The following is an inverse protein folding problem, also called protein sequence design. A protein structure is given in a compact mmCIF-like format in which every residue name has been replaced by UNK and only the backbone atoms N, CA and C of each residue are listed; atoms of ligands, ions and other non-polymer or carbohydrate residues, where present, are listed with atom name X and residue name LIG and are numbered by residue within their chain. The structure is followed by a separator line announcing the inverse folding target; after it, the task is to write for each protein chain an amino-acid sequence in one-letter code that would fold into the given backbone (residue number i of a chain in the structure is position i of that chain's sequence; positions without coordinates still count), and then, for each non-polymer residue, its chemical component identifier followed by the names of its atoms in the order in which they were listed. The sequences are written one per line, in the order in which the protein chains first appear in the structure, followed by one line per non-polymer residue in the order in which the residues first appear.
data_IF_545042701209
#
_entry.id   IF_545042701209
#
_cell.length_a   1.000
_cell.length_b   1.000
_cell.length_c   1.000
_cell.angle_alpha   90.00
_cell.angle_beta   90.00
_cell.angle_gamma   90.00
#
_symmetry.space_group_name_H-M   'P 1'
#
loop_
_entity.id
_entity.type
_entity.pdbx_description
1 polymer ?
#
# COMPACT_ATOMS: atom_id res chain seq x y z
N UNK A 1 -2.14 19.58 -31.40
CA UNK A 1 -3.46 18.67 -30.16
C UNK A 1 -3.03 17.06 -30.01
N UNK A 2 -2.03 17.39 -28.89
CA UNK A 2 -1.64 15.76 -28.60
C UNK A 2 -2.71 15.11 -27.96
N UNK A 3 -2.95 14.06 -28.67
CA UNK A 3 -3.83 13.00 -27.82
C UNK A 3 -3.15 12.60 -26.19
N UNK A 4 -3.75 13.20 -25.49
CA UNK A 4 -4.07 12.71 -23.61
C UNK A 4 -4.46 11.33 -23.91
N UNK A 5 -3.58 10.19 -24.49
CA UNK A 5 -4.27 8.99 -24.17
C UNK A 5 -4.95 8.89 -22.77
N UNK A 6 -5.74 8.82 -22.22
CA UNK A 6 -6.36 8.17 -20.77
C UNK A 6 -5.57 6.55 -21.39
N UNK A 7 -4.18 6.57 -20.19
CA UNK A 7 -4.35 5.20 -20.10
C UNK A 7 -5.41 4.74 -18.84
N UNK A 8 -5.77 3.80 -19.38
CA UNK A 8 -6.99 3.05 -18.29
C UNK A 8 -5.82 2.31 -17.16
N UNK A 9 -6.47 2.40 -16.22
CA UNK A 9 -5.53 1.84 -15.36
C UNK A 9 -5.96 0.39 -15.50
N UNK A 10 -4.86 -0.23 -15.37
CA UNK A 10 -4.65 -1.74 -15.18
C UNK A 10 -5.45 -2.42 -14.12
N UNK A 11 -6.03 -4.03 -14.50
CA UNK A 11 -6.89 -3.95 -13.63
C UNK A 11 -6.34 -4.76 -12.62
N UNK A 12 -6.56 -4.99 -11.77
CA UNK A 12 -5.79 -5.58 -10.24
C UNK A 12 -5.56 -7.08 -10.60
N UNK A 13 -5.94 -7.91 -11.62
CA UNK A 13 -5.06 -8.83 -12.20
C UNK A 13 -3.57 -8.77 -13.09
N UNK A 14 -4.05 -7.51 -13.91
CA UNK A 14 -2.93 -7.26 -14.62
C UNK A 14 -1.85 -6.62 -13.61
N UNK A 15 -1.91 -6.14 -12.49
CA UNK A 15 -1.24 -5.40 -11.85
C UNK A 15 -0.40 -6.36 -10.95
N UNK A 16 -1.01 -7.10 -10.34
CA UNK A 16 -0.37 -8.52 -9.83
C UNK A 16 0.64 -9.24 -10.67
N UNK A 17 0.85 -9.21 -12.10
CA UNK A 17 1.26 -10.05 -12.87
C UNK A 17 2.92 -9.16 -12.73
N UNK A 18 2.35 -7.49 -13.45
CA UNK A 18 3.64 -6.80 -13.61
C UNK A 18 4.78 -6.36 -12.20
N UNK A 19 5.82 -6.99 -12.19
CA UNK A 19 7.17 -6.86 -11.90
C UNK A 19 6.57 -7.93 -10.51
N UNK A 20 6.57 -9.14 -10.68
CA UNK A 20 5.95 -9.78 -9.77
C UNK A 20 7.47 -10.01 -8.98
N UNK A 21 8.30 -10.59 -9.26
CA UNK A 21 9.85 -10.99 -8.60
C UNK A 21 9.67 -9.65 -7.52
N UNK A 22 10.36 -8.52 -8.35
CA UNK A 22 10.42 -7.06 -7.57
C UNK A 22 9.05 -7.22 -6.34
N UNK A 23 8.08 -6.86 -6.52
CA UNK A 23 6.70 -7.02 -5.35
C UNK A 23 7.27 -8.61 -4.18
N UNK A 24 7.69 -9.47 -5.20
CA UNK A 24 7.87 -10.74 -4.19
C UNK A 24 9.12 -10.13 -3.10
N UNK A 25 10.34 -9.68 -3.68
CA UNK A 25 11.19 -8.87 -2.63
C UNK A 25 11.08 -7.59 -1.44
N UNK A 26 10.23 -6.95 -2.02
CA UNK A 26 10.08 -6.08 -1.56
C UNK A 26 8.66 -6.71 -0.69
N UNK A 27 7.51 -7.50 -0.45
CA UNK A 27 6.74 -8.12 0.15
C UNK A 27 7.81 -8.71 1.14
N UNK A 28 8.58 -9.52 1.24
CA UNK A 28 9.22 -10.55 1.97
C UNK A 28 9.88 -9.73 3.08
N UNK A 29 10.71 -8.57 2.59
CA UNK A 29 11.01 -7.73 3.65
C UNK A 29 9.98 -7.17 4.47
N UNK A 30 9.11 -6.61 3.64
CA UNK A 30 8.06 -5.74 4.71
C UNK A 30 7.31 -7.00 5.34
N UNK A 31 7.08 -8.06 5.38
CA UNK A 31 6.29 -8.75 6.02
C UNK A 31 7.68 -9.20 7.27
N UNK A 32 8.80 -9.18 7.09
CA UNK A 32 9.60 -9.08 8.29
C UNK A 32 9.32 -8.13 9.15
N UNK A 33 9.32 -7.27 9.13
CA UNK A 33 9.32 -5.79 9.62
C UNK A 33 8.14 -6.01 11.02
N UNK A 34 7.05 -7.19 10.89
CA UNK A 34 6.26 -6.86 11.37
C UNK A 34 6.72 -7.73 13.04
N UNK A 35 6.01 -6.71 14.05
CA UNK A 35 6.49 -7.54 15.66
C UNK A 35 5.20 -8.34 16.25
N UNK A 36 5.71 -8.85 16.93
CA UNK A 36 4.50 -9.58 18.09
C UNK A 36 4.00 -8.22 18.31
N UNK A 37 2.52 -8.66 18.97
CA UNK A 37 1.38 -7.55 19.61
C UNK A 37 1.19 -6.32 18.74
N UNK A 38 1.82 -6.02 17.52
CA UNK A 38 1.36 -5.48 16.69
C UNK A 38 0.20 -4.84 16.43
N UNK A 39 -0.57 -3.61 15.86
CA UNK A 39 -1.38 -3.47 15.53
C UNK A 39 -1.40 -3.01 14.17
N UNK A 40 -1.59 -3.46 12.87
CA UNK A 40 -1.03 -3.34 11.62
C UNK A 40 -2.32 -3.03 10.55
N UNK A 41 -2.37 -2.13 9.64
CA UNK A 41 -2.55 -1.77 8.68
C UNK A 41 -2.00 -2.14 7.28
N UNK A 42 -2.89 -2.75 6.54
CA UNK A 42 -2.34 -3.46 4.91
C UNK A 42 -3.92 -3.04 3.81
N UNK A 43 -2.94 -1.91 3.05
CA UNK A 43 -3.72 -1.43 2.02
C UNK A 43 -4.32 -2.49 1.17
N UNK A 44 -5.24 -2.23 0.29
CA UNK A 44 -5.52 -2.21 -1.06
C UNK A 44 -4.79 -2.85 -2.03
N UNK A 45 -3.53 -2.95 -1.92
CA UNK A 45 -2.24 -2.76 -3.35
C UNK A 45 -1.84 -4.51 -3.10
N UNK A 46 -1.87 -4.34 -4.32
CA UNK A 46 -0.79 -5.99 -5.38
C UNK A 46 0.28 -6.07 -4.47
N UNK A 47 1.15 -5.33 -4.35
CA UNK A 47 2.51 -5.27 -3.41
C UNK A 47 2.23 -5.90 -1.93
N UNK A 48 1.21 -5.02 -1.57
CA UNK A 48 0.75 -5.51 0.18
C UNK A 48 0.22 -6.52 0.00
N UNK A 49 -0.47 -7.23 -1.19
CA UNK A 49 -1.30 -8.60 -1.32
C UNK A 49 0.20 -9.72 -1.15
N UNK A 50 1.24 -9.56 -1.60
CA UNK A 50 2.14 -10.17 -1.53
C UNK A 50 2.94 -10.83 -0.59
N UNK A 51 2.71 -9.72 0.39
CA UNK A 51 2.70 -9.76 1.86
C UNK A 51 2.76 -11.20 2.78
N UNK A 52 1.41 -11.02 2.10
CA UNK A 52 0.40 -12.79 3.00
C UNK A 52 1.11 -14.18 2.65
N UNK A 53 1.63 -14.03 1.64
CA UNK A 53 2.76 -15.28 1.29
C UNK A 53 3.79 -15.48 2.31
N UNK A 54 4.35 -14.00 2.87
CA UNK A 54 5.48 -14.42 3.81
C UNK A 54 5.29 -13.70 5.05
N UNK A 55 3.50 -13.62 5.53
CA UNK A 55 3.73 -12.81 7.36
C UNK A 55 3.46 -14.32 7.74
N UNK A 56 3.73 -14.17 9.06
CA UNK A 56 4.30 -15.28 9.62
C UNK A 56 3.77 -15.19 10.97
N UNK A 57 3.92 -13.69 11.73
CA UNK A 57 3.56 -13.39 13.46
C UNK A 57 1.66 -13.31 13.73
N UNK A 58 1.78 -14.58 14.52
CA UNK A 58 0.30 -14.64 14.17
C UNK A 58 -0.44 -13.71 15.96
N UNK A 59 0.65 -12.94 16.82
CA UNK A 59 0.39 -12.16 17.78
C UNK A 59 -0.70 -10.61 17.39
N UNK A 60 0.49 -10.64 16.30
CA UNK A 60 -0.14 -8.95 15.38
C UNK A 60 -1.65 -9.42 15.05
N UNK A 61 -2.00 -8.12 15.10
CA UNK A 61 -3.67 -7.95 14.59
C UNK A 61 -3.64 -7.11 13.12
N UNK A 62 -4.43 -7.57 12.24
CA UNK A 62 -4.03 -6.84 10.55
C UNK A 62 -5.40 -6.49 10.41
N UNK A 63 -5.54 -4.97 10.31
CA UNK A 63 -6.62 -4.52 9.33
C UNK A 63 -6.22 -3.56 8.25
N UNK A 64 -7.27 -3.86 7.67
CA UNK A 64 -7.21 -3.87 6.17
C UNK A 64 -8.68 -3.41 5.56
N UNK A 65 -7.91 -2.60 4.00
CA UNK A 65 -9.32 -2.29 3.43
C UNK A 65 -9.51 -3.44 2.01
N UNK A 66 -8.93 -4.05 1.73
CA UNK A 66 -9.10 -5.27 0.75
C UNK A 66 -9.79 -6.57 1.57
N UNK A 67 -10.62 -6.30 0.64
CA UNK A 67 -12.24 -8.06 0.66
C UNK A 67 -10.77 -8.85 0.53
N UNK A 68 -10.08 -9.78 -0.42
CA UNK A 68 -9.32 -10.06 -0.81
C UNK A 68 -8.42 -10.40 0.23
N UNK A 69 -7.10 -9.90 0.89
CA UNK A 69 -6.52 -9.78 1.94
C UNK A 69 -7.15 -10.07 3.30
N UNK A 70 -8.00 -9.83 3.65
CA UNK A 70 -9.00 -10.18 4.74
C UNK A 70 -8.99 -11.28 4.98
N UNK A 71 -9.74 -11.92 3.72
CA UNK A 71 -10.29 -13.40 3.58
C UNK A 71 -9.34 -14.49 3.24
N UNK A 72 -7.51 -13.75 2.77
CA UNK A 72 -6.56 -14.83 2.79
C UNK A 72 -6.29 -14.76 4.00
N UNK A 73 -5.72 -13.94 4.90
CA UNK A 73 -5.12 -13.73 6.15
C UNK A 73 -6.48 -14.69 7.24
N UNK A 74 -7.59 -14.28 6.72
CA UNK A 74 -8.42 -15.19 7.65
C UNK A 74 -8.03 -17.01 7.55
N UNK A 75 -8.42 -17.03 6.54
CA UNK A 75 -7.58 -18.61 6.18
C UNK A 75 -6.64 -19.12 6.55
N UNK A 76 -5.41 -18.02 6.66
CA UNK A 76 -4.04 -18.70 7.48
C UNK A 76 -4.25 -18.75 8.73
N UNK A 77 -5.39 -18.22 9.39
CA UNK A 77 -5.92 -18.21 10.83
C UNK A 77 -5.01 -16.93 11.84
N UNK A 78 -4.88 -15.93 10.66
CA UNK A 78 -4.46 -14.83 11.49
C UNK A 78 -5.98 -13.95 12.15
N UNK A 79 -5.59 -13.00 12.75
CA UNK A 79 -6.31 -12.10 13.57
C UNK A 79 -6.45 -11.32 12.17
N UNK A 80 -7.93 -10.52 11.82
CA UNK A 80 -8.02 -9.66 10.85
C UNK A 80 -9.05 -8.97 11.18
N UNK A 81 -9.54 -8.04 10.91
CA UNK A 81 -10.14 -7.07 10.60
C UNK A 81 -10.79 -6.02 9.45
N UNK A 82 -11.40 -6.76 8.61
CA UNK A 82 -11.81 -5.65 7.46
C UNK A 82 -12.94 -4.59 7.86
N UNK A 83 -12.55 -3.69 7.13
CA UNK A 83 -12.87 -2.19 6.82
C UNK A 83 -13.98 -2.28 6.77
N UNK A 84 -15.05 -1.59 7.21
CA UNK A 84 -16.48 -1.82 6.58
C UNK A 84 -16.56 -0.17 5.57
N UNK A 85 -17.73 -0.05 4.57
CA UNK A 85 -17.96 0.65 3.41
C UNK A 85 -18.14 0.14 2.81
N UNK A 86 -18.60 0.78 1.21
CA UNK A 86 -18.65 0.79 -0.20
C UNK A 86 -17.25 -0.19 -0.57
N UNK A 87 -17.58 -1.49 -1.54
CA UNK A 87 -17.18 -2.32 -2.13
C UNK A 87 -16.51 -1.67 -3.50
N UNK A 88 -15.19 -1.26 -4.24
CA UNK A 88 -15.22 -0.82 -4.81
C UNK A 88 -14.74 -1.85 -6.34
N UNK A 89 -15.69 -2.51 -6.90
CA UNK A 89 -15.31 -3.60 -7.81
C UNK A 89 -14.28 -4.10 -8.45
N UNK A 90 -13.34 -2.86 -8.73
CA UNK A 90 -12.40 -2.63 -10.35
C UNK A 90 -11.28 -3.40 -8.94
N UNK A 91 -11.14 -2.71 -7.80
CA UNK A 91 -9.70 -3.42 -7.42
C UNK A 91 -10.26 -3.84 -5.59
N UNK A 92 -11.45 -4.36 -5.54
CA UNK A 92 -11.64 -5.13 -4.27
C UNK A 92 -11.47 -4.05 -2.87
N UNK A 93 -11.20 -2.98 -2.92
CA UNK A 93 -11.14 -2.13 -1.91
C UNK A 93 -12.46 -1.43 -1.56
N UNK A 94 -12.16 -2.01 -0.04
CA UNK A 94 -13.60 -0.87 0.45
C UNK A 94 -13.36 0.51 0.75
N UNK A 95 -14.24 1.58 0.53
CA UNK A 95 -13.82 2.69 0.30
C UNK A 95 -15.01 3.53 1.10
N UNK A 96 -14.92 4.90 0.92
CA UNK A 96 -16.32 5.64 1.16
C UNK A 96 -16.33 6.19 2.80
N UNK A 97 -17.01 6.98 3.15
CA UNK A 97 -17.20 7.48 4.08
C UNK A 97 -17.34 7.05 5.75
N UNK A 98 -17.92 5.58 5.53
CA UNK A 98 -17.90 4.60 6.77
C UNK A 98 -16.75 4.16 6.96
N UNK A 99 -15.56 3.65 5.67
CA UNK A 99 -14.54 3.16 5.73
C UNK A 99 -13.29 4.23 6.94
N UNK A 100 -13.36 5.59 6.23
CA UNK A 100 -13.42 7.05 6.84
C UNK A 100 -13.41 6.98 8.61
N UNK A 101 -14.62 6.96 8.53
CA UNK A 101 -14.73 7.06 10.05
C UNK A 101 -14.19 6.14 11.10
N UNK A 102 -14.42 4.64 10.50
CA UNK A 102 -13.70 3.33 11.29
C UNK A 102 -12.26 3.22 11.41
N UNK A 103 -11.90 4.01 10.49
CA UNK A 103 -10.14 4.56 10.30
C UNK A 103 -9.84 5.29 11.36
N UNK A 104 -10.68 6.62 11.60
CA UNK A 104 -10.57 7.34 12.73
C UNK A 104 -10.19 6.73 14.34
N UNK A 105 -10.87 5.69 14.62
CA UNK A 105 -11.08 5.28 15.88
C UNK A 105 -9.71 4.03 16.24
N UNK A 106 -8.76 4.05 15.23
CA UNK A 106 -8.06 3.20 15.40
C UNK A 106 -6.09 3.26 14.95
N UNK A 107 -5.35 3.30 15.83
CA UNK A 107 -4.16 4.16 16.02
C UNK A 107 -3.25 2.53 15.64
N UNK A 108 -2.58 2.71 14.52
CA UNK A 108 -1.55 1.62 13.81
C UNK A 108 0.00 1.97 14.21
N UNK A 109 0.77 0.64 14.98
CA UNK A 109 1.80 0.63 15.03
C UNK A 109 2.27 0.91 13.99
N UNK A 110 2.03 0.10 12.70
CA UNK A 110 2.69 0.49 11.13
C UNK A 110 1.73 0.07 10.46
N UNK A 111 1.93 1.10 9.22
CA UNK A 111 0.82 0.83 8.16
C UNK A 111 1.87 0.58 6.92
N UNK A 112 1.19 -0.62 6.04
CA UNK A 112 2.10 -1.24 4.89
C UNK A 112 1.25 -0.36 3.23
N UNK A 113 1.37 0.52 2.40
CA UNK A 113 0.89 1.29 1.66
C UNK A 113 1.24 0.59 0.27
N UNK A 114 0.39 0.40 -0.87
CA UNK A 114 0.74 0.56 -2.35
C UNK A 114 0.47 2.29 -2.69
N UNK A 115 1.21 2.21 -4.01
CA UNK A 115 1.11 3.39 -4.64
C UNK A 115 1.25 3.03 -5.90
N UNK A 116 0.55 4.37 -7.22
CA UNK A 116 0.77 3.99 -8.17
C UNK A 116 1.75 4.93 -8.66
N UNK A 117 2.15 5.97 -8.18
CA UNK A 117 3.01 6.85 -8.52
C UNK A 117 4.41 7.84 -7.27
N UNK A 118 5.50 8.01 -7.79
CA UNK A 118 6.29 8.23 -6.59
C UNK A 118 6.75 9.42 -7.22
N UNK A 119 6.35 10.99 -6.26
CA UNK A 119 7.41 12.15 -7.31
C UNK A 119 7.87 12.97 -6.29
N UNK A 120 8.90 13.43 -6.23
CA UNK A 120 9.34 14.60 -5.56
C UNK A 120 8.20 15.63 -5.16
N UNK A 121 8.10 16.34 -6.20
CA UNK A 121 7.32 17.52 -6.51
C UNK A 121 5.43 17.00 -5.87
N UNK A 122 5.26 15.87 -6.27
CA UNK A 122 3.81 15.51 -6.30
C UNK A 122 3.66 14.82 -4.80
N UNK A 123 4.63 13.78 -3.93
CA UNK A 123 4.76 12.65 -3.25
C UNK A 123 3.80 11.36 -3.92
N UNK A 124 3.41 10.60 -2.82
CA UNK A 124 2.19 9.72 -3.35
C UNK A 124 1.21 9.77 -4.10
N UNK A 125 1.07 8.77 -4.98
CA UNK A 125 -0.48 9.51 -5.85
C UNK A 125 -1.00 8.25 -6.21
N UNK A 126 -2.21 8.21 -6.49
CA UNK A 126 -3.06 7.39 -7.14
C UNK A 126 -4.06 8.16 -7.98
N UNK A 127 -4.72 7.55 -8.98
CA UNK A 127 -5.53 7.30 -9.98
C UNK A 127 -7.33 7.79 -9.14
N UNK A 128 -7.49 6.95 -8.27
CA UNK A 128 -8.71 6.85 -7.37
C UNK A 128 -9.05 7.83 -6.48
N UNK A 129 -10.07 9.01 -6.37
CA UNK A 129 -10.22 10.05 -4.92
C UNK A 129 -10.61 9.34 -3.72
N UNK A 130 -11.69 8.20 -3.89
CA UNK A 130 -12.12 7.47 -2.76
C UNK A 130 -11.02 6.11 -1.89
N UNK A 131 -10.18 5.81 -2.77
CA UNK A 131 -8.98 5.37 -2.41
C UNK A 131 -7.62 5.62 -1.75
N UNK A 132 -7.76 7.14 -2.41
CA UNK A 132 -7.01 8.31 -1.42
C UNK A 132 -7.17 9.04 -0.28
N UNK A 133 -8.24 9.07 0.22
CA UNK A 133 -9.07 9.42 1.57
C UNK A 133 -8.72 8.49 2.32
N UNK A 134 -9.24 6.99 1.74
CA UNK A 134 -8.73 5.89 2.78
C UNK A 134 -7.15 5.53 2.90
N UNK A 135 -6.46 5.79 1.80
CA UNK A 135 -4.83 5.91 2.65
C UNK A 135 -4.07 7.37 3.39
N UNK A 136 -5.08 7.66 2.97
CA UNK A 136 -4.62 9.35 3.75
C UNK A 136 -5.17 9.37 5.25
N UNK A 137 -6.44 9.14 5.46
CA UNK A 137 -6.77 8.74 7.05
C UNK A 137 -6.58 7.62 7.65
N UNK A 138 -5.88 6.05 6.99
CA UNK A 138 -4.89 5.18 7.48
C UNK A 138 -3.49 6.02 8.02
N UNK A 139 -2.91 6.51 6.61
CA UNK A 139 -1.49 6.97 7.06
C UNK A 139 -1.64 7.57 8.50
N UNK A 140 -2.16 8.82 8.35
CA UNK A 140 -3.09 9.74 9.42
C UNK A 140 -2.52 8.88 10.86
N UNK A 141 -3.24 7.94 11.03
CA UNK A 141 -3.28 7.12 12.00
C UNK A 141 -2.07 5.63 12.38
N UNK A 142 -1.17 5.76 11.51
CA UNK A 142 0.31 5.45 11.49
C UNK A 142 0.96 5.94 12.11
N UNK A 143 2.08 5.32 13.67
CA UNK A 143 3.14 5.49 13.61
C UNK A 143 4.19 5.54 13.09
N UNK A 144 4.40 4.17 12.26
CA UNK A 144 5.34 3.94 11.69
C UNK A 144 4.46 3.71 9.69
N UNK A 145 5.04 4.74 8.79
CA UNK A 145 3.81 4.56 7.48
C UNK A 145 4.95 4.33 6.85
N UNK A 146 4.81 2.80 5.83
CA UNK A 146 5.47 2.36 5.27
C UNK A 146 4.96 2.17 3.57
N UNK A 147 5.65 3.00 2.44
CA UNK A 147 5.32 2.48 1.15
C UNK A 147 5.99 1.46 0.49
N UNK A 148 5.11 0.24 -0.03
CA UNK A 148 5.79 -0.92 -0.85
C UNK A 148 5.43 -0.13 -1.93
N UNK A 149 6.82 0.28 -2.91
CA UNK A 149 6.79 0.30 -4.44
C UNK A 149 8.21 -0.43 -5.15
N UNK A 150 7.70 -1.19 -5.94
CA UNK A 150 8.71 -1.09 -6.95
C UNK A 150 9.06 0.07 -8.03
N UNK A 151 10.35 -0.01 -8.25
CA UNK A 151 11.28 0.79 -9.22
C UNK A 151 10.79 1.78 -10.59
N UNK A 152 9.44 0.58 -11.17
CA UNK A 152 8.64 1.60 -11.75
C UNK A 152 7.88 2.56 -11.65
N UNK A 153 7.28 2.72 -10.10
CA UNK A 153 6.70 3.64 -9.61
C UNK A 153 7.20 5.39 -9.61
N UNK A 154 8.97 5.60 -9.81
CA UNK A 154 9.47 6.48 -9.66
C UNK A 154 9.24 7.20 -10.77
N UNK A 155 9.13 9.03 -10.33
CA UNK A 155 9.08 10.00 -11.50
C UNK A 155 7.77 9.65 -12.43
N UNK A 156 6.74 8.56 -11.42
CA UNK A 156 5.53 8.73 -12.12
C UNK A 156 4.35 9.48 -11.14
N UNK A 157 3.09 9.88 -12.18
CA UNK A 157 2.24 10.62 -10.90
C UNK A 157 1.00 10.67 -11.37
N UNK A 158 -0.01 10.21 -10.50
CA UNK A 158 -1.53 9.78 -10.92
C UNK A 158 -2.03 10.92 -10.17
N UNK A 159 -3.89 10.62 -10.86
CA UNK A 159 -4.31 11.80 -10.54
C UNK A 159 -4.74 12.46 -9.17
N UNK A 160 -4.26 11.69 -8.07
CA UNK A 160 -4.78 12.08 -6.71
C UNK A 160 -3.73 12.23 -5.69
N UNK A 161 -2.76 13.35 -4.85
CA UNK A 161 -1.84 13.01 -4.25
C UNK A 161 -2.47 12.66 -2.72
N UNK A 162 -2.19 11.01 -1.96
CA UNK A 162 -2.05 10.92 -0.81
C UNK A 162 -1.46 11.37 0.47
N UNK A 163 -0.10 11.63 0.11
CA UNK A 163 0.84 11.63 1.20
C UNK A 163 1.80 12.71 0.52
N UNK A 164 3.03 13.31 1.52
CA UNK A 164 4.12 14.08 0.60
C UNK A 164 5.03 13.16 0.88
N UNK A 165 6.41 13.11 -0.22
CA UNK A 165 7.20 12.25 -0.02
C UNK A 165 8.35 11.82 1.06
N UNK A 166 8.45 12.64 2.36
CA UNK A 166 8.96 12.56 3.29
C UNK A 166 7.90 12.09 4.80
N UNK A 167 7.19 11.77 4.52
CA UNK A 167 5.91 11.13 5.60
C UNK A 167 5.73 10.11 5.57
N UNK A 168 7.19 8.82 4.68
CA UNK A 168 6.84 7.66 4.89
C UNK A 168 8.36 6.88 4.94
N UNK A 169 8.27 6.18 4.74
CA UNK A 169 9.58 5.18 4.12
C UNK A 169 8.93 4.26 3.53
N UNK A 170 10.30 4.38 2.23
CA UNK A 170 9.79 3.92 0.97
C UNK A 170 10.54 1.99 1.09
N UNK A 171 10.04 0.98 0.76
CA UNK A 171 11.05 0.09 0.26
C UNK A 171 10.80 -0.09 -1.33
N UNK A 172 11.98 -0.89 -1.83
CA UNK A 172 11.93 -0.69 -3.22
C UNK A 172 12.73 -2.38 -3.44
N UNK A 173 12.71 -2.46 -4.75
CA UNK A 173 13.27 -3.57 -5.42
C UNK A 173 14.57 -3.35 -6.00
N UNK A 174 14.81 -1.84 -6.79
CA UNK A 174 16.02 -1.43 -7.31
C UNK A 174 16.73 -0.32 -7.23
N UNK A 175 17.24 0.18 -7.69
CA UNK A 175 18.35 1.43 -7.05
C UNK A 175 17.22 2.54 -7.98
N UNK A 176 16.86 3.71 -6.85
CA UNK A 176 16.06 4.83 -7.24
C UNK A 176 16.87 6.13 -8.11
N UNK A 177 16.38 6.73 -8.89
CA UNK A 177 16.85 8.07 -9.72
C UNK A 177 17.70 8.80 -8.60
N UNK A 178 18.74 9.23 -8.85
CA UNK A 178 19.66 10.17 -7.85
C UNK A 178 18.67 11.50 -6.86
N UNK A 179 18.06 11.78 -7.57
CA UNK A 179 17.13 12.53 -6.63
C UNK A 179 16.30 12.32 -5.65
N UNK A 180 16.22 11.18 -5.47
CA UNK A 180 15.40 9.98 -4.56
C UNK A 180 16.29 10.32 -3.21
N UNK A 181 17.84 10.32 -3.36
CA UNK A 181 18.76 9.88 -2.32
C UNK A 181 18.83 10.32 -0.81
N UNK A 182 18.15 11.96 -0.98
CA UNK A 182 17.80 12.57 0.15
C UNK A 182 16.53 11.80 1.23
N UNK A 183 15.98 11.34 0.37
CA UNK A 183 14.47 10.63 1.14
C UNK A 183 14.62 9.14 1.71
N UNK A 184 13.98 8.71 2.88
CA UNK A 184 13.82 7.67 3.58
C UNK A 184 13.64 6.04 2.15
N UNK A 185 14.53 6.06 1.97
CA UNK A 185 14.11 5.30 0.91
C UNK A 185 14.99 4.05 1.03
N UNK A 186 14.77 2.23 1.40
CA UNK A 186 15.48 1.34 1.21
C UNK A 186 15.20 0.39 0.29
N UNK A 187 16.37 0.11 -0.29
CA UNK A 187 16.42 -0.87 -1.54
C UNK A 187 16.60 -2.35 -0.87
N UNK A 188 15.82 -3.16 -1.15
CA UNK A 188 15.76 -4.76 -0.83
C UNK A 188 17.03 -5.20 -1.41
N UNK A 189 17.95 -6.03 -1.03
CA UNK A 189 18.77 -7.24 -1.51
C UNK A 189 18.16 -8.73 -1.84
N UNK A 190 18.49 -8.88 -2.93
CA UNK A 190 17.37 -10.27 -3.58
C UNK A 190 18.56 -11.44 -2.90
#
# INVERSE_FOLDING_TARGET
LGDVYKRQEPSVTQKREININGKKLIAKYAAGLIEPDDFVYMDAGTTTGCMIDYITEKRAVYVTNAVTHARSLAALGFRVILIGGELKGSTEAVVGANAIEMLRNYNFNKGFFGTNGISIKCGFTTPDINEAEVKKMAMCHCNHKIILADSTKFDNVSSVTFARIDTAKIITDEEVPAGYRDYNIYKVNG
#
